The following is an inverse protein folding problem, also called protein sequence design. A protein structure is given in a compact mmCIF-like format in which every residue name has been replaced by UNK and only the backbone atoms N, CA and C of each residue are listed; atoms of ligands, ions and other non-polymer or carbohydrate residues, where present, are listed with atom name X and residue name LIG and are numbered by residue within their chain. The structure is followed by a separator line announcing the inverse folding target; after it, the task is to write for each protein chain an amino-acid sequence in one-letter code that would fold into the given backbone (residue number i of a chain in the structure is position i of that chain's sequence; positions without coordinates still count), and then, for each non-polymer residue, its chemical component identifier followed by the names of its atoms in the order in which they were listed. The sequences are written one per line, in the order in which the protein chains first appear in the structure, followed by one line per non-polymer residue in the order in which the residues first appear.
data_IF_671001072923
#
_entry.id   IF_671001072923
#
_cell.length_a   1.000
_cell.length_b   1.000
_cell.length_c   1.000
_cell.angle_alpha   90.00
_cell.angle_beta   90.00
_cell.angle_gamma   90.00
#
_symmetry.space_group_name_H-M   'P 1'
#
loop_
_entity.id
_entity.type
_entity.pdbx_description
1 polymer ?
#
# COMPACT_ATOMS: atom_id res chain seq x y z
N UNK A 1 16.69 18.09 25.28
CA UNK A 1 15.95 16.45 24.10
C UNK A 1 16.75 16.07 23.06
N UNK A 2 18.05 16.11 23.25
CA UNK A 2 19.07 15.50 22.09
C UNK A 2 19.18 14.13 21.42
N UNK A 3 18.77 12.80 22.23
CA UNK A 3 19.07 11.72 22.00
C UNK A 3 18.36 10.75 22.56
N UNK A 4 16.72 11.17 21.70
CA UNK A 4 15.33 10.22 21.55
C UNK A 4 15.56 9.47 20.55
N UNK A 5 15.36 8.13 20.56
CA UNK A 5 14.81 7.38 19.41
C UNK A 5 13.21 7.06 19.10
N UNK A 6 12.69 7.67 20.10
CA UNK A 6 11.01 7.45 20.44
C UNK A 6 10.69 8.42 20.75
N UNK A 7 9.38 9.55 20.57
CA UNK A 7 8.82 10.71 20.99
C UNK A 7 7.77 10.55 21.05
N UNK A 8 7.13 10.34 21.77
CA UNK A 8 5.52 9.92 22.23
C UNK A 8 4.72 11.17 22.62
N UNK A 9 3.87 11.73 22.05
CA UNK A 9 2.77 12.72 23.02
C UNK A 9 1.41 12.00 23.09
N UNK A 10 0.95 12.17 24.09
CA UNK A 10 -0.46 11.52 24.58
C UNK A 10 -1.47 12.67 24.94
N UNK A 11 -2.52 12.75 24.54
CA UNK A 11 -3.71 13.74 25.12
C UNK A 11 -2.93 15.19 25.74
N UNK A 12 -2.11 15.98 25.26
CA UNK A 12 -1.53 17.09 25.81
C UNK A 12 -1.92 17.81 24.30
N UNK A 13 -1.76 19.34 24.71
CA UNK A 13 -1.13 20.06 23.64
C UNK A 13 -0.04 20.83 23.49
N UNK A 14 0.89 20.11 21.84
CA UNK A 14 2.55 20.68 22.33
C UNK A 14 2.25 22.00 21.85
N UNK A 15 3.05 23.21 22.44
CA UNK A 15 3.53 24.38 21.82
C UNK A 15 3.89 24.28 20.06
N UNK A 16 3.84 25.60 19.35
CA UNK A 16 4.04 25.27 17.90
C UNK A 16 6.01 25.29 18.11
N UNK A 17 6.22 26.54 18.73
CA UNK A 17 7.78 26.20 19.18
C UNK A 17 8.44 24.71 18.93
N UNK A 18 8.00 24.16 19.97
CA UNK A 18 8.29 22.84 20.37
C UNK A 18 7.92 22.15 19.50
N UNK A 19 7.22 21.79 19.01
CA UNK A 19 6.91 20.84 17.33
C UNK A 19 7.87 21.13 16.72
N UNK A 20 7.74 22.37 16.48
CA UNK A 20 9.07 22.59 15.39
C UNK A 20 9.91 22.08 15.89
N UNK A 21 10.82 22.54 16.84
CA UNK A 21 11.96 21.65 17.69
C UNK A 21 12.04 20.33 17.17
N UNK A 22 11.04 19.33 17.19
CA UNK A 22 10.93 18.61 17.10
C UNK A 22 11.14 18.04 15.54
N UNK A 23 10.14 18.68 14.82
CA UNK A 23 9.93 18.14 13.28
C UNK A 23 11.60 18.72 13.11
N UNK A 24 12.18 19.46 13.26
CA UNK A 24 13.92 19.58 12.78
C UNK A 24 14.96 18.45 13.46
N UNK A 25 14.53 17.99 14.39
CA UNK A 25 15.27 16.87 14.89
C UNK A 25 14.98 15.38 14.30
N UNK A 26 13.72 15.12 12.91
CA UNK A 26 13.47 14.64 12.31
C UNK A 26 14.80 13.45 11.66
N UNK A 27 15.15 12.07 11.71
CA UNK A 27 15.80 11.06 11.16
C UNK A 27 15.13 10.13 10.78
N UNK A 28 15.90 8.98 9.72
CA UNK A 28 15.45 7.80 9.92
C UNK A 28 16.02 7.12 10.47
N UNK A 29 16.19 7.09 12.07
CA UNK A 29 16.27 6.51 13.23
C UNK A 29 15.17 7.06 14.47
N UNK A 30 14.54 7.79 14.14
CA UNK A 30 13.85 8.49 15.33
C UNK A 30 12.75 8.51 14.84
N UNK A 31 11.23 8.10 15.72
CA UNK A 31 9.95 7.92 15.42
C UNK A 31 9.07 8.67 16.47
N UNK A 32 8.22 9.37 15.78
CA UNK A 32 7.02 10.43 15.93
C UNK A 32 5.89 10.01 15.88
N UNK A 33 5.12 10.14 17.12
CA UNK A 33 3.95 9.58 17.50
C UNK A 33 2.88 10.76 18.41
N UNK A 34 2.18 10.64 17.51
CA UNK A 34 0.92 12.43 18.19
C UNK A 34 -0.22 12.11 18.22
N UNK A 35 -0.44 11.32 19.57
CA UNK A 35 -2.04 11.04 20.27
C UNK A 35 -2.68 11.35 20.59
N UNK A 36 -3.07 12.37 19.82
CA UNK A 36 -3.98 13.90 20.84
C UNK A 36 -5.21 13.82 19.85
N UNK A 37 -6.41 14.80 20.00
CA UNK A 37 -7.95 14.97 19.32
C UNK A 37 -7.55 16.22 18.71
N UNK A 38 -6.82 16.85 18.66
CA UNK A 38 -6.30 17.77 17.74
C UNK A 38 -4.91 18.12 17.10
N UNK A 39 -4.59 18.34 15.91
CA UNK A 39 -3.36 18.26 15.41
C UNK A 39 -3.33 20.17 14.93
N UNK A 40 -2.45 21.10 15.41
CA UNK A 40 -2.44 22.84 14.30
C UNK A 40 -3.07 21.98 12.85
N UNK A 41 -3.98 22.65 12.48
CA UNK A 41 -4.59 22.49 11.05
C UNK A 41 -3.56 22.82 10.26
N UNK A 42 -3.09 23.72 10.15
CA UNK A 42 -2.51 25.01 9.48
C UNK A 42 -1.42 24.18 9.59
N UNK A 43 -0.19 23.52 10.27
CA UNK A 43 1.11 23.35 10.06
C UNK A 43 1.75 22.95 9.42
N UNK A 44 2.85 23.67 9.16
CA UNK A 44 3.44 22.93 7.83
C UNK A 44 4.70 22.70 8.04
N UNK A 45 5.43 21.89 8.39
CA UNK A 45 6.90 21.21 7.86
C UNK A 45 7.35 20.13 7.26
N UNK A 46 8.64 20.98 6.53
CA UNK A 46 9.71 19.70 5.33
C UNK A 46 10.11 18.68 6.09
N UNK A 47 9.87 18.15 7.47
CA UNK A 47 10.73 16.88 8.11
C UNK A 47 9.30 16.03 8.53
N UNK A 48 8.18 16.94 8.54
CA UNK A 48 7.04 16.01 9.30
C UNK A 48 6.70 14.52 9.05
N UNK A 49 7.57 14.10 7.54
CA UNK A 49 7.50 12.54 6.98
C UNK A 49 9.01 12.07 7.20
N UNK A 50 10.10 12.80 7.61
CA UNK A 50 11.29 12.46 7.51
C UNK A 50 11.52 11.42 9.33
N UNK A 51 10.65 10.56 9.74
CA UNK A 51 11.17 10.07 10.22
C UNK A 51 10.95 8.50 10.43
N UNK A 52 11.43 7.89 10.83
CA UNK A 52 11.09 6.05 10.80
C UNK A 52 9.68 5.95 10.73
N UNK A 53 8.94 6.17 12.09
CA UNK A 53 7.84 5.82 12.63
C UNK A 53 6.96 7.59 12.26
N UNK A 54 5.77 8.02 11.79
CA UNK A 54 5.47 8.79 11.19
C UNK A 54 3.36 8.40 12.14
N UNK A 55 3.45 8.60 13.31
CA UNK A 55 1.72 8.13 13.73
C UNK A 55 1.64 9.38 13.72
N UNK A 56 0.18 10.35 13.22
CA UNK A 56 -0.05 11.01 13.60
C UNK A 56 -1.87 10.65 13.31
N UNK A 57 -2.57 11.17 14.95
CA UNK A 57 -4.01 10.50 15.17
C UNK A 57 -4.99 11.57 14.16
N UNK A 58 -4.37 12.62 14.77
CA UNK A 58 -5.34 13.84 13.75
C UNK A 58 -4.63 14.28 12.46
N UNK A 59 -4.57 14.25 11.07
CA UNK A 59 -3.98 14.40 10.32
C UNK A 59 -4.62 14.95 9.52
N UNK A 60 -5.46 15.62 9.98
CA UNK A 60 -6.37 16.65 9.08
C UNK A 60 -5.46 18.05 8.27
N UNK A 61 -3.83 18.09 8.93
CA UNK A 61 -3.39 19.19 8.36
C UNK A 61 -2.22 18.55 7.33
N UNK A 62 -2.17 17.31 7.14
CA UNK A 62 -1.32 16.77 6.08
C UNK A 62 -2.10 17.12 4.59
N UNK A 63 -1.59 17.11 3.85
CA UNK A 63 -1.94 17.16 2.45
C UNK A 63 -1.44 15.89 1.37
N UNK A 64 -1.92 15.80 0.40
CA UNK A 64 -1.90 14.65 -0.16
C UNK A 64 -0.53 14.64 -0.79
N UNK A 65 -0.21 15.74 -0.90
CA UNK A 65 1.11 15.87 -1.13
C UNK A 65 2.59 15.66 -1.19
N UNK A 66 2.08 15.76 0.37
CA UNK A 66 3.59 15.55 1.72
C UNK A 66 3.48 13.78 1.15
N UNK A 67 2.22 12.58 0.83
CA UNK A 67 2.42 11.33 0.92
C UNK A 67 3.18 11.36 -0.04
N UNK A 68 3.41 11.92 -1.26
CA UNK A 68 4.83 11.78 -2.47
C UNK A 68 6.47 11.80 -2.46
N UNK A 69 6.03 12.50 -1.28
CA UNK A 69 7.38 13.00 -0.72
C UNK A 69 8.08 11.56 0.23
N UNK A 70 7.16 11.25 0.92
CA UNK A 70 8.07 10.25 1.70
C UNK A 70 8.71 8.67 1.04
N UNK A 71 9.86 8.96 1.85
CA UNK A 71 11.22 7.78 1.29
C UNK A 71 11.58 6.97 2.86
N UNK A 72 11.43 5.80 2.25
CA UNK A 72 11.72 4.56 3.55
C UNK A 72 11.64 4.72 4.79
N UNK A 73 9.99 5.28 5.20
CA UNK A 73 9.62 5.50 6.09
C UNK A 73 9.31 3.98 6.50
N UNK A 74 9.34 3.51 7.98
CA UNK A 74 8.80 1.86 8.07
C UNK A 74 7.56 2.37 8.58
N UNK A 75 6.65 2.74 9.61
CA UNK A 75 5.66 3.21 9.52
C UNK A 75 5.31 4.48 9.11
N UNK A 76 3.78 5.17 8.72
CA UNK A 76 2.75 5.73 8.64
C UNK A 76 1.61 5.99 9.13
N UNK A 77 1.23 6.50 10.22
CA UNK A 77 -0.55 6.13 10.24
C UNK A 77 -1.23 7.62 10.34
N UNK A 78 -2.11 7.62 9.89
CA UNK A 78 -2.87 8.58 9.28
C UNK A 78 -4.42 8.52 10.05
N UNK A 79 -4.46 9.27 10.73
CA UNK A 79 -5.80 9.20 11.85
C UNK A 79 -6.76 9.64 11.32
N UNK A 80 -7.61 10.01 11.66
CA UNK A 80 -8.83 11.42 11.10
C UNK A 80 -7.93 12.01 9.83
N UNK A 81 -8.16 12.46 8.68
CA UNK A 81 -7.89 13.43 7.62
C UNK A 81 -8.71 13.68 7.36
N UNK A 82 -8.27 14.19 5.94
CA UNK A 82 -9.50 15.35 5.01
C UNK A 82 -9.21 14.53 3.34
N UNK A 83 -8.40 13.32 3.31
CA UNK A 83 -8.50 12.84 1.91
C UNK A 83 -9.61 12.02 1.35
N UNK A 84 -9.81 12.52 0.24
CA UNK A 84 -11.00 12.12 -1.29
C UNK A 84 -10.59 10.38 -1.27
N UNK A 85 -11.44 10.09 -1.84
CA UNK A 85 -11.29 8.55 -2.22
C UNK A 85 -10.04 8.74 -3.43
N UNK A 86 -10.34 9.71 -4.50
CA UNK A 86 -9.50 10.34 -6.04
C UNK A 86 -8.43 10.20 -5.46
N UNK A 87 -8.27 11.22 -4.37
CA UNK A 87 -6.85 11.32 -4.08
C UNK A 87 -6.07 10.24 -3.61
N UNK A 88 -6.83 9.19 -2.21
CA UNK A 88 -5.94 7.96 -2.48
C UNK A 88 -5.83 7.20 -3.54
N UNK A 89 -6.82 7.03 -4.29
CA UNK A 89 -6.66 5.91 -6.11
C UNK A 89 -5.31 6.85 -6.82
N UNK A 90 -5.11 8.14 -6.89
CA UNK A 90 -4.12 8.70 -7.43
C UNK A 90 -2.71 8.38 -6.43
N UNK A 91 -2.66 8.30 -5.14
CA UNK A 91 -1.42 8.31 -4.50
C UNK A 91 -1.51 6.73 -4.60
N UNK A 92 -2.35 6.17 -4.78
CA UNK A 92 -2.10 4.43 -4.74
C UNK A 92 -1.37 3.98 -6.10
N UNK A 93 -1.62 4.52 -7.23
CA UNK A 93 -1.55 4.80 -8.37
C UNK A 93 0.02 5.29 -8.16
N UNK A 94 0.45 5.99 -8.44
CA UNK A 94 1.90 6.56 -8.01
C UNK A 94 2.48 5.87 -6.94
N UNK A 95 2.12 5.29 -5.84
CA UNK A 95 3.15 4.35 -5.29
C UNK A 95 3.18 2.70 -5.95
N UNK A 96 2.56 2.55 -6.81
CA UNK A 96 2.45 1.19 -6.84
C UNK A 96 3.30 0.95 -8.46
N UNK A 97 3.60 2.21 -8.84
CA UNK A 97 4.22 2.38 -10.34
C UNK A 97 5.45 2.94 -9.81
N UNK A 98 5.61 4.06 -8.64
CA UNK A 98 7.15 3.98 -8.12
C UNK A 98 8.37 3.04 -8.04
N UNK A 99 9.44 4.06 -8.56
CA UNK A 99 10.85 3.32 -8.80
C UNK A 99 11.23 3.14 -6.74
N UNK A 100 10.39 3.87 -5.90
CA UNK A 100 10.46 4.37 -4.78
C UNK A 100 10.28 3.61 -3.80
N UNK A 101 10.88 2.77 -2.56
CA UNK A 101 10.36 2.35 -1.69
C UNK A 101 9.63 3.55 -0.48
N UNK A 102 8.26 3.66 -0.56
CA UNK A 102 7.78 5.12 0.04
C UNK A 102 7.62 4.66 1.90
N UNK A 103 7.21 3.63 2.10
CA UNK A 103 6.91 3.12 3.34
C UNK A 103 7.18 1.31 3.18
N UNK A 104 6.83 0.64 4.60
CA UNK A 104 6.54 -0.60 4.77
C UNK A 104 5.28 -0.85 5.39
N UNK A 105 4.93 0.10 5.77
CA UNK A 105 3.42 -0.03 6.49
C UNK A 105 2.96 1.13 6.63
N UNK A 106 1.74 1.45 6.46
CA UNK A 106 1.04 2.50 6.43
C UNK A 106 -0.76 2.26 6.44
N UNK A 107 -1.55 2.92 7.63
CA UNK A 107 -2.57 3.32 7.80
C UNK A 107 -3.67 4.60 7.50
N UNK A 108 -4.01 4.79 6.83
CA UNK A 108 -5.20 5.74 6.46
C UNK A 108 -7.03 5.53 6.93
N UNK A 109 -6.93 6.54 7.92
CA UNK A 109 -8.47 6.61 7.83
C UNK A 109 -9.24 6.76 6.87
N UNK A 110 -10.65 6.54 6.62
CA UNK A 110 -11.59 6.63 5.83
C UNK A 110 -12.03 7.79 6.01
N UNK A 111 -11.93 9.11 5.46
CA UNK A 111 -12.71 10.09 5.70
C UNK A 111 -13.85 9.62 4.97
N UNK A 112 -14.65 9.39 3.61
CA UNK A 112 -15.40 8.91 3.21
C UNK A 112 -15.50 7.57 3.08
N UNK A 113 -16.71 6.78 2.62
CA UNK A 113 -17.00 5.19 2.40
C UNK A 113 -16.33 4.78 0.93
N UNK A 114 -15.36 3.62 0.87
CA UNK A 114 -15.19 3.29 -0.14
C UNK A 114 -14.50 2.02 -0.07
N UNK A 115 -15.07 1.06 -1.14
CA UNK A 115 -14.02 -0.33 -1.09
C UNK A 115 -12.80 -0.28 -1.86
N UNK A 116 -12.14 -1.69 -1.82
CA UNK A 116 -10.51 -2.03 -2.33
C UNK A 116 -10.98 -1.75 -4.02
N UNK A 117 -12.35 -1.98 -4.15
CA UNK A 117 -12.37 -2.37 -6.03
C UNK A 117 -12.44 -0.34 -6.66
N UNK A 118 -12.63 0.32 -5.86
CA UNK A 118 -13.38 1.53 -6.29
C UNK A 118 -11.78 2.28 -6.23
N UNK A 119 -10.43 1.67 -5.54
CA UNK A 119 -9.41 3.09 -5.73
C UNK A 119 -8.44 1.83 -6.28
N UNK A 120 -8.58 0.56 -6.59
CA UNK A 120 -7.71 -0.08 -6.89
C UNK A 120 -7.60 -0.70 -8.30
N UNK A 121 -9.11 0.03 -9.10
CA UNK A 121 -9.43 -0.15 -10.38
C UNK A 121 -8.41 0.05 -11.26
N UNK A 122 -7.84 -0.92 -12.14
CA UNK A 122 -6.64 -0.70 -13.40
C UNK A 122 -5.50 -1.24 -12.76
N UNK A 123 -5.69 -1.53 -11.75
CA UNK A 123 -4.18 -2.69 -10.71
C UNK A 123 -4.65 -4.23 -11.27
N UNK A 124 -3.81 -5.13 -11.44
CA UNK A 124 -3.52 -6.42 -11.78
C UNK A 124 -3.77 -7.09 -10.11
N UNK A 125 -4.70 -7.10 -9.58
CA UNK A 125 -4.80 -7.76 -8.31
C UNK A 125 -5.02 -9.31 -8.28
N UNK A 126 -4.69 -9.93 -7.31
CA UNK A 126 -4.59 -11.42 -6.93
C UNK A 126 -5.26 -11.04 -5.31
N UNK A 127 -7.04 -11.06 -5.02
CA UNK A 127 -7.97 -11.22 -4.17
C UNK A 127 -7.55 -12.02 -3.46
N UNK A 128 -7.69 -12.42 -2.26
CA UNK A 128 -7.79 -13.36 -1.22
C UNK A 128 -9.70 -13.69 -1.05
N UNK A 129 -9.74 -14.93 -1.10
CA UNK A 129 -11.37 -15.34 -0.81
C UNK A 129 -11.86 -15.44 0.56
N UNK A 130 -12.70 -14.69 0.89
CA UNK A 130 -13.58 -13.96 1.63
C UNK A 130 -12.71 -12.86 2.52
N UNK A 131 -12.08 -12.39 1.65
CA UNK A 131 -11.64 -10.89 2.81
C UNK A 131 -11.32 -9.90 1.90
N UNK A 132 -11.70 -8.38 2.43
CA UNK A 132 -11.01 -7.31 2.13
C UNK A 132 -10.08 -7.07 2.01
N UNK A 133 -9.02 -7.77 1.26
CA UNK A 133 -7.68 -8.18 1.10
C UNK A 133 -7.40 -8.80 -0.41
N UNK A 134 -6.51 -8.13 -1.13
CA UNK A 134 -6.03 -8.08 -2.10
C UNK A 134 -4.25 -8.02 -2.24
N UNK A 135 -3.23 -8.76 -3.00
CA UNK A 135 -2.55 -8.10 -3.28
C UNK A 135 -1.96 -7.47 -4.72
N UNK A 136 -0.61 -6.92 -4.92
CA UNK A 136 -0.27 -6.84 -6.43
C UNK A 136 0.80 -6.85 -6.60
N UNK A 137 1.72 -6.78 -7.28
CA UNK A 137 3.20 -6.78 -7.76
C UNK A 137 3.24 -5.38 -8.26
N UNK A 138 4.14 -4.81 -7.63
CA UNK A 138 5.12 -3.19 -8.51
C UNK A 138 6.08 -3.57 -9.82
N UNK A 139 6.31 -2.64 -10.48
CA UNK A 139 6.90 -3.11 -11.69
C UNK A 139 8.20 -3.61 -11.72
N UNK A 140 9.24 -4.43 -12.14
CA UNK A 140 10.20 -4.54 -12.11
C UNK A 140 10.96 -3.26 -11.50
N UNK A 141 11.91 -2.93 -10.93
CA UNK A 141 12.95 -1.79 -11.10
C UNK A 141 14.29 -1.97 -10.23
N UNK A 142 15.32 -1.11 -10.75
CA UNK A 142 16.72 -1.70 -9.95
C UNK A 142 16.28 -0.92 -8.84
N UNK A 143 15.70 0.07 -8.18
CA UNK A 143 16.15 0.65 -6.88
C UNK A 143 14.91 0.44 -6.18
N UNK A 144 13.98 -0.13 -6.38
CA UNK A 144 12.66 -0.44 -5.23
C UNK A 144 12.71 -1.78 -5.15
N UNK A 145 13.30 -2.34 -3.70
CA UNK A 145 13.44 -3.85 -3.06
C UNK A 145 12.45 -4.43 -2.95
N UNK A 146 10.86 -3.86 -2.13
CA UNK A 146 9.77 -3.59 -1.78
C UNK A 146 8.46 -3.59 -2.67
N UNK A 147 8.61 -5.16 -3.97
CA UNK A 147 7.73 -5.20 -5.01
C UNK A 147 6.14 -5.27 -4.81
N UNK A 148 6.57 -6.28 -3.63
CA UNK A 148 4.76 -7.04 -3.30
C UNK A 148 3.68 -6.00 -2.36
N UNK A 149 3.06 -5.58 -3.08
CA UNK A 149 2.43 -4.64 -2.27
C UNK A 149 0.69 -5.52 -1.93
N UNK A 150 0.43 -5.21 -0.56
CA UNK A 150 -0.82 -5.77 0.24
C UNK A 150 -1.37 -4.55 0.72
N UNK A 151 -3.15 -5.08 0.44
CA UNK A 151 -3.98 -4.12 0.63
C UNK A 151 -4.81 -4.61 1.62
N UNK A 152 -5.30 -3.96 2.53
CA UNK A 152 -6.10 -4.63 3.52
C UNK A 152 -7.14 -3.62 3.78
N UNK A 153 -8.68 -3.84 4.05
CA UNK A 153 -9.46 -2.31 4.77
C UNK A 153 -10.37 -2.74 5.42
N UNK A 154 -11.05 -2.43 6.73
CA UNK A 154 -11.95 -2.19 7.16
C UNK A 154 -12.97 -1.06 6.74
N UNK A 155 -14.17 -1.06 7.66
CA UNK A 155 -15.25 0.05 7.42
C UNK A 155 -14.01 1.71 7.50
N UNK A 156 -13.26 1.67 8.35
CA UNK A 156 -12.66 2.90 8.65
C UNK A 156 -11.66 3.04 8.37
N UNK A 157 -10.65 2.05 7.61
CA UNK A 157 -9.20 2.26 7.56
C UNK A 157 -9.28 1.15 6.10
N UNK A 158 -7.67 2.36 5.48
CA UNK A 158 -7.13 1.36 4.63
C UNK A 158 -6.00 1.08 5.53
N UNK A 159 -5.16 -0.37 4.99
CA UNK A 159 -3.78 -0.44 5.17
C UNK A 159 -3.55 -1.30 3.92
N UNK A 160 -1.96 -0.68 4.13
CA UNK A 160 -0.95 -0.69 2.90
C UNK A 160 0.18 -1.08 3.52
N UNK A 161 0.66 -1.96 2.86
CA UNK A 161 1.99 -2.62 2.98
C UNK A 161 2.97 -3.04 1.79
N UNK A 162 4.31 -2.90 2.04
CA UNK A 162 5.09 -3.32 0.99
C UNK A 162 6.38 -4.62 1.33
N UNK A 163 6.68 -5.38 0.69
CA UNK A 163 7.42 -6.56 1.20
C UNK A 163 8.56 -6.76 0.10
N UNK A 164 9.41 -6.94 0.59
CA UNK A 164 10.48 -7.86 -0.20
C UNK A 164 9.31 -9.21 -1.13
N UNK A 165 10.18 -9.76 -2.18
CA UNK A 165 9.47 -11.02 -2.18
C UNK A 165 10.29 -11.77 -1.37
N UNK A 166 9.33 -12.91 -1.15
CA UNK A 166 9.72 -14.10 -0.65
C UNK A 166 9.66 -13.88 1.64
N UNK A 167 9.07 -12.18 1.68
CA UNK A 167 9.52 -11.66 2.85
C UNK A 167 8.68 -11.45 3.59
N UNK A 168 7.24 -11.81 3.12
CA UNK A 168 6.20 -11.35 3.53
C UNK A 168 5.55 -11.88 4.51
N UNK A 169 5.24 -10.75 5.59
CA UNK A 169 4.39 -11.78 7.03
C UNK A 169 3.66 -10.59 7.33
N UNK A 170 2.32 -11.31 7.67
CA UNK A 170 0.92 -10.25 8.00
C UNK A 170 1.16 -10.55 9.65
N UNK A 171 1.92 -11.19 10.30
CA UNK A 171 1.48 -11.33 11.57
C UNK A 171 0.36 -12.23 12.09
N UNK A 172 -0.91 -12.76 11.36
CA UNK A 172 -1.73 -13.30 11.40
C UNK A 172 -1.51 -15.12 11.63
N UNK A 173 -0.95 -15.74 10.88
CA UNK A 173 0.11 -16.98 11.05
C UNK A 173 0.72 -17.13 10.20
N UNK A 174 2.19 -18.18 10.36
CA UNK A 174 2.65 -18.29 10.04
C UNK A 174 2.26 -19.37 8.05
N UNK A 175 1.36 -20.14 8.83
CA UNK A 175 0.62 -20.96 7.20
C UNK A 175 0.01 -19.87 6.59
N UNK A 176 -0.57 -18.59 6.83
CA UNK A 176 -1.40 -17.70 5.86
C UNK A 176 -0.08 -17.47 5.54
N UNK A 177 1.05 -16.87 5.75
CA UNK A 177 2.03 -16.34 5.34
C UNK A 177 2.76 -17.02 4.17
N UNK A 178 3.51 -18.21 4.68
CA UNK A 178 3.70 -19.10 4.03
C UNK A 178 2.85 -19.52 2.90
N UNK A 179 1.54 -19.01 2.48
CA UNK A 179 0.34 -19.61 1.78
C UNK A 179 0.59 -18.22 0.66
N UNK A 180 1.03 -17.21 1.26
CA UNK A 180 0.61 -15.85 0.12
C UNK A 180 2.47 -15.86 -0.87
N UNK A 181 3.33 -16.48 0.29
CA UNK A 181 5.00 -16.36 -0.18
C UNK A 181 5.02 -17.70 -1.26
N UNK A 182 4.26 -18.72 -1.17
CA UNK A 182 3.96 -19.57 -2.07
C UNK A 182 3.61 -19.19 -3.49
N UNK A 183 2.70 -17.77 -3.54
CA UNK A 183 1.93 -17.52 -5.06
C UNK A 183 2.09 -16.27 -5.32
N UNK A 184 3.71 -15.91 -4.76
CA UNK A 184 4.19 -14.48 -5.33
C UNK A 184 4.38 -14.57 -6.88
N UNK A 185 4.55 -15.37 -7.29
CA UNK A 185 4.87 -15.98 -8.59
C UNK A 185 3.51 -15.66 -9.77
N UNK A 186 2.71 -15.78 -9.08
CA UNK A 186 0.91 -15.30 -9.44
C UNK A 186 0.91 -13.98 -9.71
N UNK A 187 1.23 -13.08 -8.85
CA UNK A 187 1.56 -11.71 -9.13
C UNK A 187 2.19 -10.97 -10.53
N UNK A 188 3.13 -11.76 -10.76
CA UNK A 188 3.91 -11.59 -12.22
C UNK A 188 2.86 -11.94 -13.49
N UNK A 189 2.50 -13.69 -13.18
CA UNK A 189 1.79 -13.96 -14.11
C UNK A 189 0.51 -12.92 -14.88
N UNK A 190 0.05 -12.22 -13.44
CA UNK A 190 -1.20 -10.90 -13.30
C UNK A 190 -0.72 -9.70 -14.16
N UNK A 191 0.23 -9.36 -13.88
CA UNK A 191 0.61 -7.92 -14.31
C UNK A 191 1.52 -8.36 -15.97
N UNK A 192 1.49 -9.63 -16.30
CA UNK A 192 2.06 -9.72 -17.69
C UNK A 192 0.65 -9.77 -18.30
N UNK A 193 -0.51 -10.60 -18.14
CA UNK A 193 -1.91 -10.96 -18.03
C UNK A 193 -2.39 -9.88 -18.97
N UNK A 194 -2.66 -8.65 -17.66
CA UNK A 194 -3.15 -7.49 -17.63
C UNK A 194 -2.34 -6.28 -19.06
N UNK A 195 -0.85 -6.32 -19.12
CA UNK A 195 -0.70 -5.80 -20.21
C UNK A 195 -0.60 -6.61 -21.31
N UNK A 196 -0.71 -7.81 -21.68
CA UNK A 196 -1.07 -8.30 -22.83
C UNK A 196 -3.00 -8.34 -23.11
N UNK A 197 -3.78 -7.75 -22.20
CA UNK A 197 -4.77 -7.50 -22.29
C UNK A 197 -5.29 -5.85 -22.36
N UNK A 198 -4.68 -5.15 -22.17
CA UNK A 198 -4.20 -3.87 -23.01
C UNK A 198 -3.91 -3.62 -24.40
N UNK A 199 -2.74 -4.80 -24.65
CA UNK A 199 -2.21 -4.67 -25.94
C UNK A 199 -2.85 -4.59 -27.08
N UNK A 200 -3.71 -5.77 -26.46
CA UNK A 200 -4.58 -6.60 -27.23
C UNK A 200 -6.06 -5.57 -27.98
N UNK A 201 -6.41 -4.49 -26.71
CA UNK A 201 -7.64 -3.65 -27.90
C UNK A 201 -6.71 -2.88 -28.89
N UNK A 202 -5.49 -2.97 -28.89
CA UNK A 202 -5.11 -1.87 -30.01
C UNK A 202 -4.22 -2.61 -31.27
N UNK A 203 -4.03 -3.96 -30.95
CA UNK A 203 -3.60 -4.33 -31.98
C UNK A 203 -4.49 -5.13 -33.54
N UNK A 204 -3.97 -5.39 -34.44
CA UNK A 204 -4.09 -6.26 -35.24
C UNK A 204 -4.54 -7.14 -35.27
N UNK A 205 -5.52 -7.81 -36.33
CA UNK A 205 -5.85 -9.10 -36.44
C UNK A 205 -4.80 -11.09 -36.41
N UNK A 206 -3.75 -10.38 -36.52
CA UNK A 206 -2.81 -11.42 -36.38
C UNK A 206 -2.24 -11.35 -35.11
N UNK A 207 -2.12 -10.61 -34.39
CA UNK A 207 -1.60 -10.00 -33.33
C UNK A 207 -2.52 -10.20 -32.07
N UNK A 208 -3.82 -10.18 -32.44
CA UNK A 208 -5.08 -10.28 -31.56
C UNK A 208 -5.09 -11.91 -31.45
N UNK A 209 -4.32 -12.66 -32.57
CA UNK A 209 -4.98 -14.06 -32.27
C UNK A 209 -3.35 -14.69 -31.05
N UNK A 210 -2.65 -14.33 -31.60
CA UNK A 210 -1.24 -14.76 -31.18
C UNK A 210 -1.43 -14.30 -29.47
N UNK A 211 -2.06 -13.12 -29.20
CA UNK A 211 -2.04 -12.58 -27.90
C UNK A 211 -3.31 -13.26 -26.83
N UNK A 212 -3.79 -13.58 -27.87
CA UNK A 212 -5.37 -14.79 -27.70
C UNK A 212 -4.75 -16.14 -26.83
N UNK A 213 -3.71 -16.63 -27.60
CA UNK A 213 -3.33 -17.68 -27.25
C UNK A 213 -2.53 -18.13 -26.30
N UNK A 214 -1.70 -16.64 -26.24
CA UNK A 214 -0.37 -16.04 -24.83
C UNK A 214 -1.66 -16.33 -23.52
N UNK A 215 -2.81 -15.10 -23.91
CA UNK A 215 -3.36 -15.02 -22.60
C UNK A 215 -4.05 -16.30 -21.82
N UNK A 216 -4.63 -17.51 -23.19
CA UNK A 216 -5.12 -18.43 -22.49
C UNK A 216 -3.88 -19.39 -22.05
N UNK A 217 -2.92 -19.55 -22.21
CA UNK A 217 -1.46 -20.24 -21.22
C UNK A 217 -1.31 -19.54 -19.90
N UNK A 218 -1.62 -18.20 -19.94
CA UNK A 218 -1.27 -17.81 -18.73
C UNK A 218 -2.52 -17.82 -17.85
N UNK A 219 -3.68 -18.22 -18.01
CA UNK A 219 -4.86 -18.50 -17.78
C UNK A 219 -4.79 -19.75 -16.83
N UNK A 220 -4.37 -20.90 -17.45
CA UNK A 220 -3.50 -22.01 -17.13
C UNK A 220 -2.55 -22.34 -16.29
N UNK A 221 -1.32 -21.33 -16.38
CA UNK A 221 -0.66 -21.17 -15.47
C UNK A 221 -0.75 -20.34 -14.21
N UNK A 222 -1.73 -19.77 -14.25
CA UNK A 222 -2.35 -19.32 -13.45
C UNK A 222 -3.49 -19.76 -12.33
N UNK A 223 -3.93 -20.71 -13.18
CA UNK A 223 -4.73 -21.96 -12.38
C UNK A 223 -4.01 -22.74 -12.01
N UNK A 224 -3.16 -23.29 -12.22
CA UNK A 224 -1.80 -24.18 -11.77
C UNK A 224 -1.40 -23.80 -9.78
N UNK A 225 -1.30 -23.06 -10.20
CA UNK A 225 -1.68 -21.87 -8.97
C UNK A 225 -2.43 -21.98 -7.82
N UNK A 226 -3.72 -22.67 -8.15
CA UNK A 226 -4.44 -22.91 -7.51
C UNK A 226 -5.30 -21.51 -7.53
N UNK A 227 -5.23 -20.85 -8.23
CA UNK A 227 -5.87 -19.28 -8.39
C UNK A 227 -7.38 -19.72 -9.76
N UNK A 228 -8.35 -19.16 -8.99
CA UNK A 228 -9.55 -19.28 -9.75
C UNK A 228 -9.92 -17.79 -10.23
N UNK A 229 -11.00 -17.63 -10.76
CA UNK A 229 -11.48 -16.21 -11.18
C UNK A 229 -13.15 -16.49 -11.15
N UNK A 230 -13.38 -15.27 -10.19
CA UNK A 230 -14.93 -14.88 -9.93
C UNK A 230 -14.86 -13.21 -10.39
N UNK A 231 -16.08 -13.17 -11.32
CA UNK A 231 -16.29 -12.36 -12.14
C UNK A 231 -15.43 -11.45 -12.62
N UNK A 232 -14.26 -12.59 -13.07
CA UNK A 232 -13.40 -12.12 -13.95
C UNK A 232 -11.78 -11.62 -12.91
N UNK A 233 -11.96 -11.71 -11.53
CA UNK A 233 -10.69 -10.96 -10.69
C UNK A 233 -10.28 -12.41 -9.80
N UNK A 234 -9.00 -12.53 -10.33
CA UNK A 234 -8.49 -13.47 -9.77
C UNK A 234 -8.42 -13.81 -8.07
N UNK A 235 -8.32 -15.01 -7.61
CA UNK A 235 -8.79 -14.99 -6.28
C UNK A 235 -8.21 -16.28 -5.87
N UNK A 236 -7.39 -16.12 -4.66
CA UNK A 236 -6.84 -17.13 -3.83
C UNK A 236 -7.44 -17.80 -2.58
N UNK A 237 -8.18 -18.87 -2.06
CA UNK A 237 -8.25 -19.31 -1.07
C UNK A 237 -7.21 -19.51 -0.37
N UNK A 238 -6.80 -19.02 0.95
CA UNK A 238 -6.27 -18.85 1.89
C UNK A 238 -6.92 -19.63 2.99
N UNK A 239 -5.69 -20.05 3.98
CA UNK A 239 -6.48 -21.24 5.02
C UNK A 239 -7.09 -19.91 5.81
N UNK A 240 -8.21 -20.64 6.21
CA UNK A 240 -8.82 -19.98 7.60
C UNK A 240 -8.05 -19.31 8.87
N UNK A 241 -8.13 -18.48 9.02
CA UNK A 241 -7.19 -18.11 10.15
C UNK A 241 -8.67 -18.62 11.56
N UNK A 242 -7.87 -19.54 12.35
CA UNK A 242 -8.61 -19.79 13.64
C UNK A 242 -8.81 -19.05 14.59
#
# INVERSE_FOLDING_TARGET
MRNWEYCTFNGGTIELEELNMIMDMASPTRSFTYNVKEFPIDFRHENAFKFRDNDYEDARWVKIEDLYMLRNCQHVTLGRNNFTKTQIKDFINYWVNSDIDMFWWMKIGKAEAFDLSDILDGLALLHLEHRRTCLTMAPASKTREKRLLFFSETEITLIMSAWAPGEFKSGRSEEFDMAIRKKEGVMELLMVKKKLELEKKSADEESKERISKRLKRLDKAIKSYGVFFVNGKATLRVPRLK
#
